data_IF_828017014183
#
_entry.id   IF_828017014183
#
_cell.length_a   1.000
_cell.length_b   1.000
_cell.length_c   1.000
_cell.angle_alpha   90.00
_cell.angle_beta   90.00
_cell.angle_gamma   90.00
#
_symmetry.space_group_name_H-M   'P 1'
#
loop_
_entity.id
_entity.type
_entity.pdbx_description
1 polymer ?
#
# COMPACT_ATOMS: atom_id res chain seq x y z
N UNK A 1 26.72 75.34 -26.52
CA UNK A 1 26.12 73.87 -26.95
C UNK A 1 26.54 73.10 -27.06
N UNK A 2 26.41 72.53 -25.80
CA UNK A 2 26.89 70.90 -25.16
C UNK A 2 25.93 70.00 -24.96
N UNK A 3 25.50 69.28 -25.90
CA UNK A 3 24.78 68.18 -26.11
C UNK A 3 24.95 67.13 -24.98
N UNK A 4 24.07 66.32 -24.04
CA UNK A 4 24.80 65.25 -23.41
C UNK A 4 23.70 64.97 -23.43
N UNK A 5 24.96 63.11 -23.67
CA UNK A 5 23.50 62.17 -24.95
C UNK A 5 23.90 60.65 -23.27
N UNK A 6 23.30 60.41 -22.62
CA UNK A 6 22.42 59.36 -21.42
C UNK A 6 22.48 58.47 -21.97
N UNK A 7 23.43 57.46 -22.03
CA UNK A 7 22.95 55.85 -22.58
C UNK A 7 22.32 55.39 -21.37
N UNK A 8 21.57 54.82 -21.47
CA UNK A 8 20.37 53.83 -20.55
C UNK A 8 21.13 52.48 -20.89
N UNK A 9 21.54 51.92 -20.00
CA UNK A 9 22.17 50.47 -19.87
C UNK A 9 20.87 49.87 -18.97
N UNK A 10 20.55 48.97 -19.99
CA UNK A 10 19.19 47.92 -19.32
C UNK A 10 19.87 46.71 -19.26
N UNK A 11 19.65 46.78 -17.84
CA UNK A 11 20.52 45.43 -17.10
C UNK A 11 19.26 44.35 -17.17
N UNK A 12 19.56 43.31 -18.24
CA UNK A 12 18.50 41.83 -17.91
C UNK A 12 19.25 40.86 -17.25
N UNK A 13 18.49 41.11 -16.01
CA UNK A 13 18.38 39.76 -15.04
C UNK A 13 18.14 38.71 -15.70
N UNK A 14 18.74 37.71 -16.09
CA UNK A 14 18.22 36.31 -16.70
C UNK A 14 18.17 35.58 -15.44
N UNK A 15 16.80 35.19 -15.02
CA UNK A 15 16.63 34.37 -13.80
C UNK A 15 16.89 32.92 -14.05
N UNK A 16 18.10 32.32 -14.05
CA UNK A 16 17.58 30.61 -14.23
C UNK A 16 17.03 29.78 -13.70
N UNK A 17 15.75 29.60 -13.92
CA UNK A 17 15.89 28.51 -12.78
C UNK A 17 15.90 27.19 -12.86
N UNK A 18 16.86 26.96 -11.85
CA UNK A 18 17.41 25.29 -11.33
C UNK A 18 16.11 25.12 -11.57
N UNK A 19 15.62 24.21 -12.12
CA UNK A 19 14.99 22.65 -11.88
C UNK A 19 15.24 21.88 -10.96
N UNK A 20 15.95 21.41 -9.96
CA UNK A 20 15.83 20.44 -9.11
C UNK A 20 15.02 19.41 -9.54
N UNK A 21 15.55 18.55 -10.45
CA UNK A 21 14.82 17.25 -10.60
C UNK A 21 15.01 16.50 -8.88
N UNK A 22 13.37 16.25 -8.22
CA UNK A 22 13.15 16.05 -7.03
C UNK A 22 13.63 14.59 -7.33
N UNK A 23 14.91 14.35 -6.55
CA UNK A 23 15.48 12.73 -6.26
C UNK A 23 14.71 11.75 -6.11
N UNK A 24 13.52 10.80 -6.34
CA UNK A 24 12.76 10.29 -6.09
C UNK A 24 13.28 9.43 -4.78
N UNK A 25 12.40 9.97 -3.39
CA UNK A 25 13.34 8.60 -2.82
C UNK A 25 12.54 7.60 -2.30
N UNK A 26 13.53 6.60 -2.28
CA UNK A 26 12.95 5.09 -1.81
C UNK A 26 12.72 4.86 -0.01
N UNK A 27 11.57 4.43 0.24
CA UNK A 27 11.46 4.17 1.53
C UNK A 27 10.61 3.29 2.16
N UNK A 28 11.33 2.44 2.96
CA UNK A 28 10.88 1.09 3.60
C UNK A 28 9.70 1.68 4.72
N UNK A 29 8.73 0.63 4.69
CA UNK A 29 7.75 0.98 5.74
C UNK A 29 7.34 -0.70 6.27
N UNK A 30 8.11 -0.85 7.32
CA UNK A 30 7.98 -1.75 7.97
C UNK A 30 6.97 -1.88 8.95
N UNK A 31 5.60 -2.69 9.49
CA UNK A 31 4.63 -2.84 10.13
C UNK A 31 4.29 -3.95 10.63
N UNK A 32 3.48 -3.93 11.81
CA UNK A 32 2.82 -5.08 12.28
C UNK A 32 1.16 -4.65 11.76
N UNK A 33 -0.12 -5.84 11.37
CA UNK A 33 -0.92 -5.49 10.96
C UNK A 33 -1.79 -6.78 11.87
N UNK A 34 -2.78 -6.00 12.72
CA UNK A 34 -3.92 -6.92 12.89
C UNK A 34 -5.10 -6.68 11.89
N UNK A 35 -6.28 -7.79 11.46
CA UNK A 35 -6.90 -7.76 10.47
C UNK A 35 -8.14 -9.05 11.42
N UNK A 36 -9.05 -8.31 10.84
CA UNK A 36 -10.46 -8.90 11.15
C UNK A 36 -11.14 -9.03 9.55
N UNK A 37 -12.21 -10.09 9.14
CA UNK A 37 -12.54 -10.35 8.37
C UNK A 37 -14.24 -9.84 9.29
N UNK A 38 -14.66 -9.01 7.57
CA UNK A 38 -16.36 -8.51 8.09
C UNK A 38 -17.05 -8.96 6.62
N UNK A 39 -17.91 -9.86 7.34
CA UNK A 39 -19.02 -9.81 6.12
C UNK A 39 -18.48 -11.24 5.42
N UNK A 40 -18.20 -12.43 5.64
CA UNK A 40 -17.38 -13.26 4.56
C UNK A 40 -18.48 -14.00 3.97
N UNK A 41 -18.39 -14.05 2.32
CA UNK A 41 -19.43 -14.39 1.96
C UNK A 41 -18.66 -15.50 0.80
N UNK A 42 -19.02 -16.78 1.38
CA UNK A 42 -18.52 -18.36 0.73
C UNK A 42 -19.45 -18.74 -0.17
N UNK A 43 -18.88 -19.54 -1.72
CA UNK A 43 -19.79 -20.04 -2.29
C UNK A 43 -19.01 -21.42 -2.62
N UNK A 44 -19.34 -23.08 -1.71
CA UNK A 44 -18.94 -23.94 -2.66
C UNK A 44 -19.50 -24.21 -4.06
N UNK A 45 -18.00 -25.26 -4.71
CA UNK A 45 -18.13 -25.50 -6.26
C UNK A 45 -19.34 -27.01 -6.58
N UNK A 46 -20.51 -26.92 -6.45
CA UNK A 46 -21.57 -27.83 -6.66
C UNK A 46 -20.55 -29.84 -6.89
N UNK A 47 -19.57 -29.53 -7.84
CA UNK A 47 -19.09 -30.85 -8.81
C UNK A 47 -17.55 -30.48 -8.19
N UNK A 48 -17.02 -29.87 -7.33
CA UNK A 48 -15.53 -30.10 -6.78
C UNK A 48 -15.53 -29.87 -5.61
N UNK A 49 -15.33 -31.52 -4.85
CA UNK A 49 -14.81 -31.95 -3.39
C UNK A 49 -14.33 -30.44 -2.55
N UNK A 50 -14.28 -30.01 -1.71
CA UNK A 50 -13.58 -29.00 -1.35
C UNK A 50 -13.31 -27.65 -1.58
N UNK A 51 -13.80 -27.52 -3.13
CA UNK A 51 -13.26 -26.33 -3.47
C UNK A 51 -15.04 -25.21 -3.35
N UNK A 52 -14.18 -24.09 -2.62
CA UNK A 52 -14.95 -22.86 -1.91
C UNK A 52 -14.13 -21.48 -2.30
N UNK A 53 -14.94 -20.75 -2.81
CA UNK A 53 -14.63 -19.18 -3.49
C UNK A 53 -15.32 -18.37 -2.62
N UNK A 54 -14.33 -17.44 -1.66
CA UNK A 54 -14.54 -16.58 -0.49
C UNK A 54 -14.71 -15.17 -1.42
N UNK A 55 -15.29 -14.35 -0.80
CA UNK A 55 -15.34 -12.94 -0.69
C UNK A 55 -15.87 -12.11 0.09
N UNK A 56 -14.70 -11.11 0.87
CA UNK A 56 -15.27 -10.36 2.25
C UNK A 56 -14.49 -9.03 1.96
N UNK A 57 -15.05 -8.64 2.77
CA UNK A 57 -14.24 -7.26 3.70
C UNK A 57 -13.59 -7.48 4.61
N UNK A 58 -12.89 -6.31 4.76
CA UNK A 58 -11.85 -7.09 5.51
C UNK A 58 -11.42 -5.47 6.69
N UNK A 59 -11.53 -5.43 8.10
CA UNK A 59 -10.54 -4.00 8.30
C UNK A 59 -9.47 -4.66 9.46
N UNK A 60 -8.70 -3.19 9.55
CA UNK A 60 -7.44 -3.79 10.24
C UNK A 60 -6.45 -2.40 10.92
N UNK A 61 -5.89 -2.59 11.54
CA UNK A 61 -4.89 -2.10 11.83
C UNK A 61 -3.33 -2.02 12.12
N UNK A 62 -2.55 -0.89 11.56
CA UNK A 62 -1.20 -1.75 11.13
C UNK A 62 -0.55 -0.35 11.85
N UNK A 63 0.57 -0.97 12.92
CA UNK A 63 1.35 -0.22 13.64
C UNK A 63 2.81 -0.23 12.82
N UNK A 64 3.45 0.99 12.36
CA UNK A 64 4.28 1.02 11.65
C UNK A 64 5.75 0.95 12.55
N UNK A 65 6.39 0.81 11.94
CA UNK A 65 8.05 0.42 12.82
C UNK A 65 8.66 1.94 13.24
N UNK A 66 8.23 2.90 12.51
CA UNK A 66 8.65 4.41 12.61
C UNK A 66 7.63 4.69 13.70
N UNK A 67 6.69 4.04 14.05
CA UNK A 67 5.72 5.08 15.20
C UNK A 67 4.10 5.10 14.70
N UNK A 68 4.39 5.57 13.20
CA UNK A 68 3.35 5.66 12.45
C UNK A 68 1.95 4.96 13.02
N UNK A 69 0.73 5.17 12.79
CA UNK A 69 -0.38 4.20 12.98
C UNK A 69 -1.12 4.35 11.20
N UNK A 70 -1.46 3.33 11.09
CA UNK A 70 -2.84 3.32 10.09
C UNK A 70 -4.26 2.37 9.74
N UNK A 71 -5.52 2.79 9.72
CA UNK A 71 -6.35 1.71 9.49
C UNK A 71 -6.07 1.26 8.32
N UNK A 72 -6.23 0.06 8.09
CA UNK A 72 -6.41 -0.58 6.79
C UNK A 72 -7.91 -1.07 6.46
N UNK A 73 -7.98 -0.77 5.24
CA UNK A 73 -9.50 -1.20 4.87
C UNK A 73 -9.06 -2.03 3.18
N UNK A 74 -10.07 -3.24 3.63
CA UNK A 74 -9.66 -3.86 2.22
C UNK A 74 -10.70 -5.24 1.78
N UNK A 75 -10.70 -5.58 0.18
CA UNK A 75 -11.33 -6.47 0.02
C UNK A 75 -10.63 -7.40 -0.84
N UNK A 76 -11.51 -8.85 -0.32
CA UNK A 76 -10.47 -9.32 -1.64
C UNK A 76 -11.14 -10.78 -1.73
N UNK A 77 -10.65 -11.72 -2.36
CA UNK A 77 -11.31 -13.21 -3.18
C UNK A 77 -10.00 -14.10 -2.79
N UNK A 78 -10.81 -15.14 -2.52
CA UNK A 78 -10.14 -16.03 -2.55
C UNK A 78 -10.95 -17.61 -3.23
N UNK A 79 -9.94 -18.39 -4.01
CA UNK A 79 -10.22 -19.92 -4.41
C UNK A 79 -9.01 -21.17 -3.61
N UNK A 80 -10.14 -21.84 -3.11
CA UNK A 80 -9.49 -22.46 -2.06
C UNK A 80 -10.28 -24.03 -2.31
N UNK A 81 -9.11 -24.77 -2.64
CA UNK A 81 -9.43 -26.34 -2.39
C UNK A 81 -8.76 -26.93 -1.34
N UNK A 82 -9.59 -27.54 -0.02
CA UNK A 82 -9.36 -28.11 0.82
C UNK A 82 -8.56 -27.14 2.03
N UNK A 83 -8.44 -25.53 1.82
CA UNK A 83 -8.06 -24.66 2.63
C UNK A 83 -6.32 -24.32 1.29
N UNK A 84 -6.39 -24.97 0.34
CA UNK A 84 -5.17 -23.94 -0.28
C UNK A 84 -5.44 -23.80 -1.37
N UNK A 85 -5.30 -22.53 -1.83
CA UNK A 85 -5.64 -22.06 -3.27
C UNK A 85 -4.84 -20.33 -3.33
N UNK A 86 -4.87 -19.89 -4.37
CA UNK A 86 -4.70 -18.07 -4.57
C UNK A 86 -5.86 -17.46 -4.12
N UNK A 87 -5.40 -16.66 -3.69
CA UNK A 87 -6.20 -14.95 -3.03
C UNK A 87 -5.65 -13.31 -3.58
N UNK A 88 -6.80 -12.93 -3.59
CA UNK A 88 -5.83 -11.14 -4.07
C UNK A 88 -6.91 -10.44 -3.78
N UNK A 89 -6.60 -9.20 -3.87
CA UNK A 89 -7.69 -8.53 -3.39
C UNK A 89 -7.00 -6.70 -3.50
N UNK A 90 -7.77 -6.17 -2.96
CA UNK A 90 -7.45 -4.48 -2.65
C UNK A 90 -7.45 -3.45 -1.33
N UNK A 91 -6.67 -2.84 -1.12
CA UNK A 91 -6.10 -2.28 0.31
C UNK A 91 -6.16 -0.95 0.62
N UNK A 92 -6.14 -0.50 1.35
CA UNK A 92 -6.11 1.19 1.07
C UNK A 92 -5.65 1.68 2.94
N UNK A 93 -4.45 1.81 3.08
CA UNK A 93 -3.53 2.21 4.05
C UNK A 93 -4.05 3.47 4.63
N UNK A 94 -4.81 3.84 5.67
CA UNK A 94 -4.85 5.15 5.86
C UNK A 94 -4.33 5.75 7.37
N UNK A 95 -4.02 6.71 7.27
CA UNK A 95 -2.74 7.26 8.14
C UNK A 95 -3.78 8.59 9.08
N UNK A 96 -3.25 8.96 9.97
CA UNK A 96 -3.31 10.12 10.83
C UNK A 96 -3.92 11.01 10.39
N UNK A 97 -2.41 11.42 9.54
CA UNK A 97 -2.23 12.65 8.91
C UNK A 97 -3.46 13.12 7.69
N UNK A 98 -4.03 11.87 7.40
CA UNK A 98 -5.01 11.82 6.19
C UNK A 98 -4.18 11.30 4.83
N UNK A 99 -3.02 11.14 4.81
CA UNK A 99 -2.33 10.53 4.07
C UNK A 99 -2.55 9.24 4.02
N UNK A 100 -2.79 8.36 1.98
CA UNK A 100 -2.88 6.93 2.65
C UNK A 100 -1.93 6.30 1.35
N UNK A 101 -2.27 4.83 1.32
CA UNK A 101 -1.63 4.10 0.40
C UNK A 101 -2.43 2.97 0.02
N UNK A 102 -2.98 2.96 -1.62
CA UNK A 102 -3.63 2.21 -1.69
C UNK A 102 -2.87 1.02 -2.49
N UNK A 103 -2.91 -0.29 -2.65
CA UNK A 103 -2.33 -1.44 -3.09
C UNK A 103 -3.13 -2.20 -3.58
N UNK A 104 -2.39 -2.95 -4.47
CA UNK A 104 -3.28 -4.38 -5.03
C UNK A 104 -2.26 -5.34 -4.38
N UNK A 105 -2.87 -6.60 -3.77
CA UNK A 105 -2.43 -7.61 -3.35
C UNK A 105 -2.54 -9.04 -4.05
N UNK A 106 -1.61 -9.90 -3.93
CA UNK A 106 -1.83 -11.22 -4.56
C UNK A 106 -1.41 -12.46 -3.48
N UNK A 107 -1.80 -13.80 -3.38
CA UNK A 107 -0.54 -14.69 -2.67
C UNK A 107 -1.17 -16.25 -2.94
N UNK A 108 -0.59 -17.28 -2.26
CA UNK A 108 -1.74 -18.29 -2.18
C UNK A 108 -1.07 -18.36 -0.59
N UNK A 109 -2.51 -18.99 -0.28
CA UNK A 109 -2.83 -19.93 1.10
C UNK A 109 -2.32 -21.44 1.00
N UNK A 110 -1.44 -22.03 1.67
CA UNK A 110 -1.24 -23.59 1.60
C UNK A 110 -1.83 -23.84 3.17
N UNK A 111 -2.75 -24.73 2.96
CA UNK A 111 -3.34 -25.56 4.16
C UNK A 111 -2.10 -26.10 5.97
N UNK A 112 -2.64 -25.44 6.71
CA UNK A 112 -1.47 -25.98 7.63
C UNK A 112 -0.35 -24.96 8.02
N UNK A 113 -0.22 -24.16 6.47
CA UNK A 113 1.16 -22.59 6.72
C UNK A 113 0.59 -21.67 6.72
N UNK A 114 1.13 -20.53 6.99
CA UNK A 114 0.67 -18.95 7.18
C UNK A 114 0.85 -18.59 6.07
N UNK A 115 -0.08 -17.30 5.93
CA UNK A 115 -0.39 -17.08 4.57
C UNK A 115 1.11 -16.00 4.29
N UNK A 116 1.50 -16.08 2.67
CA UNK A 116 2.55 -15.26 2.26
C UNK A 116 1.11 -14.64 1.00
N UNK A 117 1.81 -13.09 1.10
CA UNK A 117 1.49 -12.46 -0.06
C UNK A 117 2.39 -11.14 -0.11
N UNK A 118 1.95 -10.46 -1.55
CA UNK A 118 2.42 -9.43 -2.13
C UNK A 118 1.68 -8.24 -2.55
N UNK A 119 2.02 -6.93 -2.29
CA UNK A 119 1.94 -5.87 -2.99
C UNK A 119 2.15 -5.16 -4.08
N UNK A 120 1.45 -4.82 -4.78
CA UNK A 120 1.72 -3.51 -6.02
C UNK A 120 1.37 -2.13 -5.39
N UNK A 121 1.61 -1.06 -4.91
CA UNK A 121 1.32 0.26 -4.68
C UNK A 121 0.84 0.64 -5.71
N UNK A 122 -0.64 1.10 -6.43
CA UNK A 122 -1.29 1.50 -6.96
C UNK A 122 -1.76 3.06 -7.56
N UNK A 123 -1.39 3.78 -5.99
CA UNK A 123 -1.62 5.16 -5.30
C UNK A 123 -1.32 5.50 -4.28
N UNK A 124 -1.30 6.90 -3.92
CA UNK A 124 -1.32 7.44 -2.74
C UNK A 124 -1.77 8.54 -2.43
N UNK A 125 -2.00 9.25 -1.73
CA UNK A 125 -2.56 10.49 -1.44
C UNK A 125 -1.79 11.20 0.24
N UNK A 126 -1.65 12.77 -0.42
CA UNK A 126 -1.19 13.09 0.87
C UNK A 126 0.82 13.08 0.78
N UNK A 127 1.68 12.62 1.82
CA UNK A 127 2.69 12.58 1.43
C UNK A 127 2.88 11.18 0.47
N UNK A 128 2.11 10.80 0.29
CA UNK A 128 2.21 8.92 -0.24
C UNK A 128 1.83 9.92 -1.84
N UNK A 129 1.68 10.53 -2.31
CA UNK A 129 0.90 11.52 -3.83
C UNK A 129 1.43 10.75 -4.99
N UNK A 130 1.35 9.97 -5.73
CA UNK A 130 2.03 9.64 -6.91
C UNK A 130 2.92 8.77 -6.37
N UNK A 131 2.90 8.06 -5.32
CA UNK A 131 4.12 6.58 -4.81
C UNK A 131 3.64 5.72 -5.54
N UNK A 132 4.66 4.77 -5.88
CA UNK A 132 4.66 3.58 -7.09
C UNK A 132 5.64 2.85 -5.59
N UNK A 133 5.82 1.63 -6.15
CA UNK A 133 6.34 0.26 -5.48
C UNK A 133 5.39 -1.05 -5.34
N UNK A 134 6.27 -1.32 -4.21
CA UNK A 134 5.87 -3.19 -4.32
C UNK A 134 5.87 -3.64 -2.22
N UNK A 135 5.63 -4.58 -1.63
CA UNK A 135 5.97 -4.84 -0.56
C UNK A 135 5.17 -6.53 -0.83
N UNK A 136 5.40 -6.69 0.85
CA UNK A 136 5.22 -8.18 0.98
C UNK A 136 4.40 -8.25 2.41
N UNK A 137 3.83 -9.27 2.64
CA UNK A 137 3.45 -9.79 3.90
C UNK A 137 3.28 -11.40 4.04
N UNK A 138 3.32 -11.72 5.56
CA UNK A 138 3.77 -12.83 6.15
C UNK A 138 2.64 -13.20 7.03
N UNK A 139 2.23 -14.45 7.71
CA UNK A 139 1.10 -14.45 8.26
C UNK A 139 1.71 -14.76 9.92
N UNK A 140 1.74 -14.25 11.00
CA UNK A 140 2.71 -14.71 12.40
C UNK A 140 2.08 -15.69 12.88
N UNK A 141 2.07 -16.64 13.42
CA UNK A 141 1.28 -17.45 14.99
C UNK A 141 0.74 -16.55 15.88
N UNK A 142 -0.26 -16.73 16.14
CA UNK A 142 -0.83 -15.95 17.30
C UNK A 142 -2.08 -16.44 18.14
N UNK A 143 -2.94 -16.37 19.11
CA UNK A 143 -3.34 -16.82 20.04
C UNK A 143 -4.68 -16.25 19.89
N UNK A 144 -4.74 -15.19 19.12
CA UNK A 144 -5.79 -14.05 18.80
C UNK A 144 -6.85 -14.95 18.21
N UNK A 145 -8.34 -14.71 18.94
CA UNK A 145 -9.56 -15.16 18.36
C UNK A 145 -10.24 -14.21 17.30
N UNK A 146 -10.99 -14.84 16.44
CA UNK A 146 -10.98 -13.81 15.74
C UNK A 146 -10.61 -13.01 14.61
N UNK A 147 -9.55 -12.70 14.81
CA UNK A 147 -8.29 -11.98 13.87
C UNK A 147 -7.55 -12.64 13.40
N UNK A 148 -6.77 -12.21 12.15
CA UNK A 148 -4.99 -12.31 11.68
C UNK A 148 -3.91 -11.27 12.05
N UNK A 149 -2.50 -11.92 12.18
CA UNK A 149 -1.79 -11.02 12.72
C UNK A 149 -0.99 -11.32 11.63
N UNK A 150 -0.33 -10.08 10.83
CA UNK A 150 0.61 -10.28 9.90
C UNK A 150 1.59 -9.36 10.02
N UNK A 151 2.95 -9.61 9.75
CA UNK A 151 4.29 -8.88 9.48
C UNK A 151 4.12 -8.33 8.04
N UNK A 152 4.47 -7.16 7.40
CA UNK A 152 4.51 -6.51 6.13
C UNK A 152 5.46 -5.72 6.18
N UNK A 153 5.86 -5.27 5.19
CA UNK A 153 6.57 -4.19 4.60
C UNK A 153 6.36 -4.02 3.19
N UNK A 154 6.35 -2.24 2.94
CA UNK A 154 6.04 -1.76 1.44
C UNK A 154 7.93 -1.15 0.95
N UNK A 155 8.11 -1.09 -0.08
CA UNK A 155 8.91 -0.44 -0.69
C UNK A 155 8.79 0.48 -1.44
N UNK A 156 8.65 1.84 -1.52
CA UNK A 156 7.69 2.83 -2.15
C UNK A 156 8.86 3.90 -2.51
N UNK A 157 8.69 4.65 -3.38
CA UNK A 157 9.42 5.87 -4.02
C UNK A 157 7.95 6.41 -4.41
N UNK A 158 8.52 8.04 -4.25
CA UNK A 158 7.26 9.11 -4.46
C UNK A 158 7.94 10.09 -5.22
N UNK A 159 6.87 11.26 -6.08
CA UNK A 159 7.82 11.77 -7.16
C UNK A 159 8.57 12.85 -5.85
#
# INVERSE_FOLDING_TARGET
>A
MSKHICATVALTLLACASWQAAIAAEQILEFKLVVKLIDPKTLEAPSVEGQVVLLSKAHGVAFFKDGRVASKDFIFSSDYNKGSGPFFGYSTYQFEDGSSITARFAGTQRAGQMTHGEYTVISGTGAYAGAKGTGSFDGVPHKLTGANLLNGKFTITTP
#
